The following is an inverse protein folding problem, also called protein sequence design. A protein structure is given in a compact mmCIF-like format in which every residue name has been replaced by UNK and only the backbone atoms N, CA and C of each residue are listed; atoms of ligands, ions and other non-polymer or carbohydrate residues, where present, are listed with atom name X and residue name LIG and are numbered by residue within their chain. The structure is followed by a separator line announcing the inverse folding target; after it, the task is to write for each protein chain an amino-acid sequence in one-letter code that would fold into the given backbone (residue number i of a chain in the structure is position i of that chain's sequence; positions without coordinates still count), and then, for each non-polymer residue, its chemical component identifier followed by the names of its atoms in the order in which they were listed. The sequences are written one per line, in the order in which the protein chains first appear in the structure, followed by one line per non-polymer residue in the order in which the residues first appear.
data_IF_139851009806
#
_entry.id   IF_139851009806
#
_cell.length_a   1.000
_cell.length_b   1.000
_cell.length_c   1.000
_cell.angle_alpha   90.00
_cell.angle_beta   90.00
_cell.angle_gamma   90.00
#
_symmetry.space_group_name_H-M   'P 1'
#
loop_
_entity.id
_entity.type
_entity.pdbx_description
1 polymer ?
#
# COMPACT_ATOMS: atom_id res chain seq x y z
N UNK A 1 1.61 20.85 -5.50
CA UNK A 1 0.00 20.51 -4.63
C UNK A 1 0.26 19.11 -4.18
N UNK A 2 0.98 17.32 -5.14
CA UNK A 2 1.56 16.57 -4.66
C UNK A 2 1.39 16.37 -3.51
N UNK A 3 2.96 16.89 -2.54
CA UNK A 3 3.56 16.49 -1.74
C UNK A 3 2.44 16.81 -0.12
N UNK A 4 1.64 18.01 -0.28
CA UNK A 4 0.69 18.32 0.70
C UNK A 4 -0.25 17.22 0.85
N UNK A 5 -0.91 16.46 -0.14
CA UNK A 5 -1.59 15.73 -0.48
C UNK A 5 -1.21 13.96 0.30
N UNK A 6 0.21 13.31 0.07
CA UNK A 6 0.77 12.68 0.76
C UNK A 6 1.25 13.08 2.48
N UNK A 7 1.57 14.22 2.46
CA UNK A 7 1.86 14.12 3.94
C UNK A 7 0.61 14.07 4.79
N UNK A 8 -0.79 14.33 3.98
CA UNK A 8 -1.88 14.46 4.49
C UNK A 8 -2.52 13.34 4.48
N UNK A 9 -2.37 12.15 3.62
CA UNK A 9 -2.47 10.71 3.93
C UNK A 9 -2.04 10.07 4.35
N UNK A 10 -0.86 10.53 4.45
CA UNK A 10 0.05 9.89 5.79
C UNK A 10 -0.41 10.19 7.22
N UNK A 11 -0.48 11.26 7.56
CA UNK A 11 -0.96 11.48 8.85
C UNK A 11 -2.38 10.79 9.21
N UNK A 12 -3.19 10.76 8.19
CA UNK A 12 -4.73 9.43 8.48
C UNK A 12 -4.42 8.04 8.20
N UNK A 13 -3.33 7.71 7.62
CA UNK A 13 -3.11 6.80 8.06
C UNK A 13 -2.29 5.92 9.02
N UNK A 14 -1.19 7.20 9.65
CA UNK A 14 -0.81 6.89 11.31
C UNK A 14 -1.86 7.26 12.69
N UNK A 15 -2.74 8.41 12.48
CA UNK A 15 -3.94 8.00 13.06
C UNK A 15 -5.11 6.86 13.05
N UNK A 16 -5.29 6.00 11.97
CA UNK A 16 -5.85 4.89 11.46
C UNK A 16 -5.06 3.94 12.21
N UNK A 17 -3.52 4.23 12.94
CA UNK A 17 -2.62 2.86 12.87
C UNK A 17 -2.36 1.54 11.60
N UNK A 18 -2.77 2.80 10.52
CA UNK A 18 -2.62 1.81 9.70
C UNK A 18 -0.69 2.18 9.31
N UNK A 19 0.31 1.35 9.67
CA UNK A 19 1.23 2.07 9.34
C UNK A 19 1.94 1.39 8.00
N UNK A 20 1.68 0.27 7.90
CA UNK A 20 2.60 0.11 6.11
C UNK A 20 1.99 1.17 5.21
N UNK A 21 0.63 1.02 4.88
CA UNK A 21 -0.08 2.22 4.55
C UNK A 21 0.71 3.74 4.43
N UNK A 22 0.73 4.15 5.89
CA UNK A 22 1.69 5.36 5.92
C UNK A 22 3.12 5.41 5.56
N UNK A 23 3.59 3.75 5.93
CA UNK A 23 4.97 4.39 5.16
C UNK A 23 4.80 3.89 3.40
N UNK A 24 4.24 3.11 2.88
CA UNK A 24 3.90 3.50 1.49
C UNK A 24 3.82 4.92 1.22
N UNK A 25 2.80 5.11 1.96
CA UNK A 25 2.30 7.09 1.38
C UNK A 25 3.58 7.58 1.58
N UNK A 26 4.48 7.77 2.70
CA UNK A 26 5.88 8.45 2.29
C UNK A 26 6.44 8.12 1.30
N UNK A 27 6.85 6.77 1.14
CA UNK A 27 7.58 6.21 -0.24
C UNK A 27 7.23 7.14 -1.23
N UNK A 28 6.02 7.10 -1.90
CA UNK A 28 6.24 8.13 -2.87
C UNK A 28 6.42 9.05 -2.96
N UNK A 29 6.49 10.14 -2.19
CA UNK A 29 7.59 11.45 -1.38
C UNK A 29 9.01 11.09 -1.98
N UNK A 30 9.58 10.35 -1.36
CA UNK A 30 10.61 9.44 -0.98
C UNK A 30 11.61 9.40 -2.40
N UNK A 31 10.65 8.47 -2.97
CA UNK A 31 11.02 8.47 -4.52
C UNK A 31 11.43 9.82 -5.61
N UNK A 32 10.58 10.36 -5.25
CA UNK A 32 10.83 11.58 -5.66
C UNK A 32 12.25 12.64 -5.76
N UNK A 33 12.67 12.37 -4.68
CA UNK A 33 13.59 12.92 -4.12
C UNK A 33 14.86 12.17 -4.80
N UNK A 34 16.21 13.02 -5.13
CA UNK A 34 17.78 12.64 -4.82
C UNK A 34 18.69 12.42 -3.72
N UNK A 35 19.53 11.94 -4.23
CA UNK A 35 20.70 12.12 -3.04
C UNK A 35 21.63 13.10 -3.83
N UNK A 36 20.91 14.63 -3.43
CA UNK A 36 21.84 15.61 -3.78
C UNK A 36 21.66 16.74 -2.68
N UNK A 37 22.75 17.49 -3.23
CA UNK A 37 23.21 19.00 -2.02
C UNK A 37 22.20 19.63 -2.65
N UNK A 38 21.01 19.94 -3.50
CA UNK A 38 19.73 20.75 -3.96
C UNK A 38 19.53 20.96 -2.89
N UNK A 39 19.59 22.29 -2.49
CA UNK A 39 18.59 23.34 -1.44
C UNK A 39 17.06 23.12 -1.86
N UNK A 40 16.31 22.47 -0.76
CA UNK A 40 15.03 22.32 -0.98
C UNK A 40 14.31 23.29 -0.45
N UNK A 41 13.65 24.64 -0.24
CA UNK A 41 13.30 25.88 0.46
C UNK A 41 12.09 25.10 1.39
N UNK A 42 12.29 25.85 2.42
CA UNK A 42 10.97 25.74 3.67
C UNK A 42 9.56 25.69 3.05
N UNK A 43 9.28 24.67 3.35
CA UNK A 43 7.69 24.57 3.04
C UNK A 43 6.82 22.82 3.82
N UNK A 44 5.63 23.63 3.99
CA UNK A 44 4.63 22.56 4.37
C UNK A 44 4.93 22.23 5.77
N UNK A 45 5.58 21.48 6.27
CA UNK A 45 6.40 20.61 7.38
C UNK A 45 7.66 20.73 7.68
N UNK A 46 8.54 21.31 6.17
CA UNK A 46 9.74 20.73 6.46
C UNK A 46 10.62 21.97 6.19
N UNK A 47 11.84 22.65 7.36
CA UNK A 47 12.62 23.79 7.44
C UNK A 47 13.50 23.55 5.66
N UNK A 48 14.13 24.46 5.31
CA UNK A 48 15.26 24.54 4.39
C UNK A 48 16.16 23.08 5.08
N UNK A 49 16.28 22.27 4.29
CA UNK A 49 17.26 21.72 4.22
C UNK A 49 17.87 20.88 2.61
N UNK A 50 18.91 20.25 2.97
CA UNK A 50 19.22 19.74 1.54
C UNK A 50 18.49 18.53 0.98
N UNK A 51 18.89 18.29 -0.18
CA UNK A 51 17.17 16.72 -0.89
C UNK A 51 18.00 15.38 -0.23
N UNK A 52 19.53 15.52 -0.16
CA UNK A 52 20.10 13.83 0.76
C UNK A 52 19.51 14.19 1.55
N UNK A 53 19.39 14.92 2.43
CA UNK A 53 19.06 15.09 4.36
C UNK A 53 17.40 14.75 4.86
N UNK A 54 16.71 15.29 3.91
CA UNK A 54 15.25 15.11 3.48
C UNK A 54 14.85 13.97 3.09
N UNK A 55 15.84 13.23 2.26
CA UNK A 55 15.09 11.86 1.20
C UNK A 55 16.04 10.82 2.81
N UNK A 56 17.00 11.18 3.31
CA UNK A 56 17.07 10.02 4.53
C UNK A 56 16.33 10.26 5.71
N UNK A 57 15.74 11.28 6.15
CA UNK A 57 14.72 11.63 6.78
C UNK A 57 13.68 10.67 6.89
N UNK A 58 13.26 11.14 5.45
CA UNK A 58 12.17 10.51 5.17
C UNK A 58 11.95 8.71 5.03
N UNK A 59 13.45 8.33 4.61
CA UNK A 59 13.70 7.07 4.95
C UNK A 59 13.41 6.32 5.90
N UNK A 60 14.29 7.00 7.30
CA UNK A 60 13.90 6.95 8.72
C UNK A 60 12.48 6.31 9.03
N UNK A 61 11.79 7.42 8.66
CA UNK A 61 10.22 7.43 9.23
C UNK A 61 9.66 6.37 8.55
N UNK A 62 10.06 5.66 7.36
CA UNK A 62 9.27 4.85 6.50
C UNK A 62 9.40 3.58 6.77
N UNK A 63 10.96 3.11 7.08
CA UNK A 63 11.00 1.96 8.25
C UNK A 63 10.58 2.25 9.48
N UNK A 64 10.81 2.86 9.96
CA UNK A 64 10.22 2.92 11.18
C UNK A 64 8.29 2.63 11.57
N UNK A 65 8.06 3.11 10.15
CA UNK A 65 6.53 2.82 9.71
C UNK A 65 6.71 1.36 9.54
N UNK A 66 7.54 0.87 8.75
CA UNK A 66 7.25 -0.86 8.34
C UNK A 66 7.71 -1.70 9.55
N UNK A 67 8.68 -1.38 10.19
CA UNK A 67 8.83 -1.81 11.34
C UNK A 67 7.50 -2.52 12.46
N UNK A 68 7.06 -0.73 12.80
CA UNK A 68 5.64 -0.86 13.35
C UNK A 68 4.45 -1.91 12.74
N UNK A 69 4.61 -1.66 11.21
CA UNK A 69 3.58 -2.24 10.45
C UNK A 69 3.77 -3.87 10.44
N UNK A 70 4.87 -4.77 11.13
CA UNK A 70 5.36 -5.70 11.01
C UNK A 70 5.51 -6.40 9.16
N UNK A 71 5.92 -5.30 8.86
CA UNK A 71 6.06 -5.35 7.19
C UNK A 71 7.66 -5.04 6.49
N UNK A 72 8.08 -5.99 7.19
CA UNK A 72 9.91 -6.04 7.31
C UNK A 72 10.38 -6.00 6.04
N UNK A 73 9.96 -6.69 5.19
CA UNK A 73 10.50 -7.30 3.60
C UNK A 73 10.10 -5.92 2.61
N UNK A 74 9.78 -5.18 3.16
CA UNK A 74 9.75 -3.73 2.44
C UNK A 74 10.83 -2.74 2.91
N UNK A 75 10.98 -2.81 4.08
CA UNK A 75 12.02 -1.95 4.44
C UNK A 75 13.36 -2.18 4.29
N UNK A 76 13.57 -3.85 4.05
CA UNK A 76 14.81 -4.02 3.51
C UNK A 76 15.68 -3.74 2.19
N UNK A 77 15.06 -3.53 0.75
CA UNK A 77 15.29 -2.24 0.10
C UNK A 77 15.95 -1.11 0.62
N UNK A 78 15.05 -0.34 0.95
CA UNK A 78 15.22 0.97 1.70
C UNK A 78 16.67 0.94 2.79
N UNK A 79 16.68 0.21 3.62
CA UNK A 79 17.80 0.11 3.99
C UNK A 79 19.36 -0.78 3.29
N UNK A 80 19.36 -0.79 1.91
CA UNK A 80 20.30 -1.28 0.87
C UNK A 80 20.79 -0.20 0.64
N UNK A 81 19.77 0.76 0.11
CA UNK A 81 20.14 1.99 -0.28
C UNK A 81 20.50 2.87 0.47
N UNK A 82 20.21 2.84 1.83
CA UNK A 82 20.71 3.56 3.00
C UNK A 82 21.99 3.52 3.10
N UNK A 83 22.22 2.37 3.27
CA UNK A 83 23.63 1.83 3.48
C UNK A 83 24.61 1.73 2.09
N UNK A 84 24.17 2.05 1.13
CA UNK A 84 25.31 1.99 0.24
C UNK A 84 25.69 3.85 0.17
N UNK A 85 24.74 4.55 0.30
CA UNK A 85 24.76 5.99 0.95
C UNK A 85 25.54 6.20 1.88
N UNK A 86 25.30 5.84 3.20
CA UNK A 86 26.32 5.61 4.61
C UNK A 86 27.93 5.25 4.23
N UNK A 87 28.36 4.15 3.15
CA UNK A 87 29.36 4.05 3.26
C UNK A 87 30.00 4.96 1.94
N UNK A 88 29.38 5.72 1.41
CA UNK A 88 29.86 6.67 -0.06
C UNK A 88 30.21 7.96 0.85
N UNK A 89 29.23 8.11 1.70
CA UNK A 89 29.66 9.55 2.62
C UNK A 89 30.46 9.12 4.25
N UNK A 90 31.04 8.12 3.98
CA UNK A 90 32.01 7.70 5.41
C UNK A 90 31.08 7.38 6.50
N UNK A 91 29.69 8.05 6.63
CA UNK A 91 29.15 7.28 8.02
C UNK A 91 28.81 6.97 8.70
N UNK A 92 30.35 5.73 9.04
CA UNK A 92 30.05 4.55 9.31
C UNK A 92 29.04 4.35 10.67
N UNK A 93 29.18 5.11 11.51
CA UNK A 93 28.16 4.82 12.53
C UNK A 93 26.76 4.88 12.49
N UNK A 94 26.29 5.70 11.75
CA UNK A 94 24.79 5.30 10.94
C UNK A 94 24.66 3.91 10.22
N UNK A 95 25.63 3.79 9.49
CA UNK A 95 25.72 2.25 8.95
C UNK A 95 25.83 1.08 9.79
N UNK A 96 26.51 1.18 11.02
CA UNK A 96 26.35 0.56 11.81
C UNK A 96 25.43 0.03 12.29
N UNK A 97 24.67 1.17 12.72
CA UNK A 97 23.21 0.93 13.64
C UNK A 97 22.25 0.56 12.66
N UNK A 98 22.19 1.05 11.03
CA UNK A 98 21.55 0.90 10.28
C UNK A 98 21.73 -0.99 9.56
N UNK A 99 22.75 -1.44 10.49
CA UNK A 99 23.03 -2.81 9.60
C UNK A 99 22.38 -3.66 10.66
N UNK A 100 22.78 -3.29 12.13
CA UNK A 100 21.91 -4.42 13.07
C UNK A 100 20.73 -4.18 13.17
N UNK A 101 19.80 -2.88 12.35
CA UNK A 101 18.58 -2.85 12.19
C UNK A 101 17.98 -3.87 11.52
N UNK A 102 18.56 -3.99 9.98
CA UNK A 102 18.62 -4.79 9.04
C UNK A 102 19.07 -6.49 9.16
N UNK A 103 19.65 -6.52 10.15
CA UNK A 103 19.55 -7.57 11.26
C UNK A 103 18.89 -8.41 11.94
N UNK A 104 17.95 -7.33 12.64
CA UNK A 104 16.81 -7.73 13.41
C UNK A 104 15.66 -7.61 12.43
N UNK A 105 15.36 -7.28 11.66
CA UNK A 105 14.12 -7.83 10.49
C UNK A 105 14.48 -8.56 9.78
N UNK A 106 15.45 -9.45 9.36
CA UNK A 106 15.80 -11.01 8.75
C UNK A 106 15.59 -11.58 10.01
N UNK A 107 15.54 -11.59 11.13
CA UNK A 107 15.35 -12.17 12.42
C UNK A 107 13.76 -12.12 12.65
N UNK A 108 13.28 -11.08 12.84
CA UNK A 108 11.74 -10.91 12.74
C UNK A 108 11.04 -11.51 11.63
N UNK A 109 11.78 -11.55 10.39
CA UNK A 109 11.33 -12.55 9.51
C UNK A 109 10.89 -13.85 9.53
N UNK A 110 12.32 -14.19 9.79
CA UNK A 110 12.15 -15.77 10.15
C UNK A 110 11.79 -16.15 11.49
N UNK A 111 11.66 -15.55 12.65
CA UNK A 111 11.82 -16.12 13.99
C UNK A 111 10.08 -15.57 14.21
N UNK A 112 9.95 -15.23 13.42
CA UNK A 112 8.40 -14.56 14.00
C UNK A 112 7.75 -14.02 15.54
N UNK A 113 7.75 -12.91 15.45
CA UNK A 113 7.73 -12.39 16.90
C UNK A 113 7.09 -13.14 17.67
N UNK A 114 7.29 -13.51 18.73
CA UNK A 114 6.42 -14.99 19.83
C UNK A 114 4.65 -14.26 19.88
N UNK A 115 4.01 -14.66 19.49
CA UNK A 115 2.46 -14.57 19.39
C UNK A 115 2.10 -13.88 21.56
N UNK A 116 0.94 -13.27 20.89
CA UNK A 116 0.90 -12.29 22.23
C UNK A 116 0.16 -12.92 23.13
N UNK A 117 -0.11 -14.54 22.29
CA UNK A 117 -1.23 -15.32 23.48
C UNK A 117 -0.60 -16.72 23.63
N UNK A 118 0.19 -16.57 25.11
CA UNK A 118 1.07 -17.41 25.71
C UNK A 118 0.31 -18.92 26.19
N UNK A 119 -0.83 -19.05 25.66
CA UNK A 119 -1.87 -19.90 25.76
C UNK A 119 -1.56 -21.10 24.70
N UNK A 120 -1.12 -20.84 23.30
CA UNK A 120 -0.89 -21.77 21.88
C UNK A 120 -0.09 -21.19 21.48
N UNK A 121 1.31 -21.79 21.33
CA UNK A 121 2.62 -21.49 20.81
C UNK A 121 2.52 -22.34 19.33
N UNK A 122 1.52 -22.70 18.86
CA UNK A 122 1.34 -23.25 17.61
C UNK A 122 0.48 -22.33 16.49
N UNK A 123 -0.25 -21.13 17.54
CA UNK A 123 -0.86 -20.23 16.66
C UNK A 123 0.00 -19.05 16.04
N UNK A 124 1.26 -19.68 15.05
CA UNK A 124 2.33 -18.47 15.05
C UNK A 124 2.28 -18.24 13.34
N UNK A 125 1.70 -16.96 13.79
CA UNK A 125 1.82 -16.12 12.43
C UNK A 125 2.56 -14.90 12.85
N UNK A 126 3.60 -14.59 12.46
CA UNK A 126 4.09 -12.95 12.84
C UNK A 126 4.23 -12.11 11.48
N UNK A 127 3.38 -12.44 10.47
CA UNK A 127 3.36 -11.58 9.43
C UNK A 127 2.01 -10.72 9.93
N UNK A 128 1.55 -9.98 9.00
CA UNK A 128 0.38 -9.25 8.92
C UNK A 128 -0.34 -10.33 7.66
N UNK A 129 -1.52 -11.44 8.62
CA UNK A 129 -2.16 -12.21 7.55
C UNK A 129 -2.37 -11.46 6.39
N UNK A 130 -2.26 -11.66 5.24
CA UNK A 130 -2.58 -11.29 3.85
C UNK A 130 -4.46 -11.16 4.30
N UNK A 131 -5.51 -10.41 4.37
CA UNK A 131 -6.36 -10.58 4.74
C UNK A 131 -7.15 -9.89 3.35
N UNK A 132 -7.69 -11.22 2.57
CA UNK A 132 -8.08 -11.22 1.34
C UNK A 132 -9.67 -11.00 1.44
N UNK A 133 -10.48 -9.73 1.24
CA UNK A 133 -11.64 -9.94 1.34
C UNK A 133 -12.09 -9.64 -0.03
N UNK A 134 -12.90 -11.04 -0.54
CA UNK A 134 -14.00 -10.56 -1.65
C UNK A 134 -15.30 -9.52 -1.66
N UNK A 135 -14.97 -8.59 -2.09
CA UNK A 135 -16.78 -7.34 -1.53
C UNK A 135 -16.87 -7.23 -2.99
N UNK A 136 -18.60 -7.82 -3.81
CA UNK A 136 -19.34 -7.47 -4.48
C UNK A 136 -19.84 -6.80 -4.39
N UNK A 137 -20.22 -5.15 -5.08
CA UNK A 137 -21.73 -4.53 -4.89
C UNK A 137 -22.36 -4.79 -5.92
N UNK A 138 -23.56 -5.27 -5.39
CA UNK A 138 -24.96 -5.96 -6.41
C UNK A 138 -25.72 -4.45 -6.25
N UNK A 139 -26.48 -3.64 -7.13
CA UNK A 139 -27.50 -2.96 -7.41
C UNK A 139 -27.13 -1.94 -8.09
N UNK A 140 -27.78 -0.92 -9.26
CA UNK A 140 -27.78 -0.10 -9.69
C UNK A 140 -27.63 1.11 -9.45
N UNK A 141 -27.86 1.55 -8.05
CA UNK A 141 -28.12 2.91 -7.19
C UNK A 141 -26.64 3.01 -6.66
N UNK A 142 -25.31 1.95 -6.79
CA UNK A 142 -24.20 2.12 -6.43
C UNK A 142 -23.42 3.12 -7.72
N UNK A 143 -22.90 4.11 -7.25
CA UNK A 143 -21.78 4.60 -7.68
C UNK A 143 -20.77 3.39 -8.87
N UNK A 144 -20.74 3.85 -10.10
CA UNK A 144 -20.43 3.22 -11.19
C UNK A 144 -18.44 2.81 -10.50
N UNK A 145 -17.93 3.86 -9.69
CA UNK A 145 -16.83 3.38 -9.68
C UNK A 145 -16.66 2.26 -8.16
N UNK A 146 -17.58 2.50 -7.65
CA UNK A 146 -17.92 1.44 -6.01
C UNK A 146 -17.92 -0.17 -6.97
N UNK A 147 -18.46 0.13 -7.76
CA UNK A 147 -18.97 -1.33 -8.55
C UNK A 147 -17.59 -2.71 -8.76
N UNK A 148 -16.42 -1.71 -8.38
CA UNK A 148 -15.26 -2.36 -8.83
C UNK A 148 -13.78 -2.76 -7.74
N UNK A 149 -14.63 -3.00 -6.57
CA UNK A 149 -14.02 -3.57 -5.49
C UNK A 149 -13.79 -3.13 -4.07
N UNK A 150 -13.55 -3.94 -3.10
CA UNK A 150 -13.70 -3.88 -1.57
C UNK A 150 -14.36 -2.58 -0.60
N UNK A 151 -14.21 -3.61 0.84
CA UNK A 151 -14.30 -2.76 2.42
C UNK A 151 -15.76 -3.06 2.92
N UNK A 152 -16.30 -4.76 3.38
CA UNK A 152 -17.38 -4.61 3.92
C UNK A 152 -17.83 -4.39 5.33
N UNK A 153 -16.54 -4.15 5.91
CA UNK A 153 -16.99 -3.59 7.40
C UNK A 153 -16.92 -2.37 7.70
N UNK A 154 -16.35 -1.18 6.96
CA UNK A 154 -16.77 0.71 6.79
C UNK A 154 -17.77 0.74 6.20
N UNK A 155 -18.33 -0.03 5.14
CA UNK A 155 -19.26 -0.14 4.23
C UNK A 155 -20.58 -0.13 5.07
N UNK A 156 -20.95 -0.75 6.06
CA UNK A 156 -22.23 -0.37 6.92
C UNK A 156 -22.62 0.50 7.57
N UNK A 157 -21.42 0.80 7.89
CA UNK A 157 -21.23 2.26 8.67
C UNK A 157 -21.39 3.58 8.11
N UNK A 158 -20.68 3.36 6.59
CA UNK A 158 -21.26 4.21 5.81
C UNK A 158 -22.68 4.02 4.60
N UNK A 159 -23.03 3.04 4.76
CA UNK A 159 -24.55 2.80 4.14
C UNK A 159 -25.54 2.15 4.71
N UNK A 160 -25.75 2.54 5.40
CA UNK A 160 -26.96 1.67 6.79
C UNK A 160 -27.57 1.50 6.00
N UNK A 161 -28.47 1.25 4.48
CA UNK A 161 -29.30 0.63 3.75
C UNK A 161 -28.88 -0.14 3.23
N UNK A 162 -27.95 -0.68 2.74
CA UNK A 162 -27.30 -1.84 2.27
C UNK A 162 -27.37 -3.05 3.31
N UNK A 163 -27.99 -4.25 2.84
CA UNK A 163 -27.91 -5.33 3.56
C UNK A 163 -26.60 -6.24 3.07
N UNK A 164 -25.99 -6.89 4.05
CA UNK A 164 -24.64 -7.59 3.84
C UNK A 164 -25.27 -9.11 3.61
N UNK A 165 -24.71 -9.52 2.32
CA UNK A 165 -24.91 -11.23 2.23
C UNK A 165 -23.23 -11.38 2.31
N UNK A 166 -23.47 -12.85 2.94
CA UNK A 166 -22.49 -13.86 3.54
C UNK A 166 -21.77 -14.95 2.78
N UNK A 167 -23.15 -15.52 2.05
CA UNK A 167 -23.34 -16.83 1.38
C UNK A 167 -22.86 -16.11 -0.55
N UNK A 168 -21.99 -16.99 -1.03
CA UNK A 168 -21.70 -17.26 -2.39
C UNK A 168 -22.44 -18.14 -3.36
N UNK A 169 -23.90 -17.73 -3.16
CA UNK A 169 -25.13 -18.74 -3.58
C UNK A 169 -24.84 -18.08 -5.61
N UNK A 170 -25.06 -18.95 -6.19
CA UNK A 170 -25.32 -18.41 -8.11
C UNK A 170 -26.50 -17.78 -7.87
N UNK A 171 -27.62 -18.30 -7.25
CA UNK A 171 -28.81 -17.54 -6.90
C UNK A 171 -28.46 -15.82 -7.12
N UNK A 172 -27.54 -15.00 -6.21
CA UNK A 172 -26.73 -13.79 -6.29
C UNK A 172 -26.66 -13.38 -7.77
N UNK A 173 -26.41 -13.84 -8.84
CA UNK A 173 -26.64 -12.96 -10.20
C UNK A 173 -27.89 -12.10 -10.32
N UNK A 174 -28.95 -12.69 -9.95
CA UNK A 174 -30.05 -12.29 -10.11
C UNK A 174 -30.62 -10.86 -9.74
N UNK A 175 -29.86 -10.27 -8.53
CA UNK A 175 -29.69 -8.98 -7.27
C UNK A 175 -28.60 -7.73 -8.30
N UNK A 176 -27.88 -8.36 -9.58
CA UNK A 176 -27.55 -7.29 -10.40
C UNK A 176 -28.07 -6.43 -10.97
N UNK A 177 -29.09 -6.70 -10.95
CA UNK A 177 -30.17 -6.16 -12.12
C UNK A 177 -31.51 -5.09 -11.22
N UNK A 178 -31.56 -5.71 -10.06
CA UNK A 178 -32.45 -4.99 -8.87
C UNK A 178 -31.84 -3.73 -8.57
N UNK A 179 -32.91 -2.76 -7.84
CA UNK A 179 -32.55 -1.46 -7.46
C UNK A 179 -32.16 -0.89 -6.02
N UNK A 180 -32.18 -2.84 -5.54
CA UNK A 180 -31.90 -2.57 -3.87
C UNK A 180 -29.91 -2.85 -3.92
N UNK A 181 -29.39 -2.42 -2.68
CA UNK A 181 -28.15 -2.00 -2.65
C UNK A 181 -27.76 -3.00 -1.61
N UNK A 182 -27.03 -4.58 -1.92
CA UNK A 182 -26.76 -5.25 -1.56
C UNK A 182 -24.66 -5.51 -1.44
N UNK A 183 -24.44 -5.67 -0.28
CA UNK A 183 -22.61 -5.99 -0.37
C UNK A 183 -22.78 -7.72 -0.07
N UNK A 184 -21.96 -8.29 -0.61
CA UNK A 184 -21.62 -9.33 -0.46
C UNK A 184 -19.97 -9.46 0.33
N UNK A 185 -20.21 -10.50 1.54
CA UNK A 185 -18.32 -10.02 1.90
C UNK A 185 -18.21 -11.31 2.14
N UNK A 186 -16.77 -11.94 1.73
CA UNK A 186 -16.22 -12.61 2.24
C UNK A 186 -15.40 -12.53 2.49
N UNK A 187 -14.69 -13.57 4.03
CA UNK A 187 -13.81 -13.38 4.63
C UNK A 187 -13.18 -15.32 3.90
N UNK A 188 -11.62 -14.67 3.52
CA UNK A 188 -11.19 -16.06 2.87
C UNK A 188 -10.36 -16.45 4.15
N UNK A 189 -10.98 -17.14 5.26
CA UNK A 189 -10.28 -18.00 6.01
C UNK A 189 -9.75 -19.32 5.18
N UNK A 190 -8.71 -19.47 5.42
CA UNK A 190 -7.40 -20.71 4.57
C UNK A 190 -7.92 -20.07 2.74
N UNK A 191 -8.27 -19.30 2.23
CA UNK A 191 -7.35 -19.26 0.89
C UNK A 191 -6.13 -18.86 0.61
N UNK A 192 -5.45 -19.44 0.27
CA UNK A 192 -3.60 -18.53 0.25
C UNK A 192 -3.98 -18.05 -0.61
N UNK A 193 -3.19 -17.05 -1.07
CA UNK A 193 -3.16 -15.74 -2.50
C UNK A 193 -2.40 -16.93 -2.98
N UNK A 194 -2.81 -16.76 -4.68
CA UNK A 194 -1.79 -17.34 -5.31
C UNK A 194 -0.76 -16.65 -5.47
N UNK A 195 0.34 -17.13 -5.06
CA UNK A 195 2.02 -16.53 -5.44
C UNK A 195 2.42 -15.97 -7.05
N UNK A 196 1.30 -16.20 -7.60
CA UNK A 196 1.19 -15.94 -8.71
C UNK A 196 1.40 -14.38 -9.55
N UNK A 197 1.40 -13.30 -8.58
CA UNK A 197 1.34 -12.23 -8.95
C UNK A 197 2.25 -11.62 -9.50
N UNK A 198 3.46 -11.53 -8.00
CA UNK A 198 4.72 -11.70 -8.33
C UNK A 198 5.12 -11.27 -9.62
N UNK A 199 5.25 -12.72 -10.58
CA UNK A 199 6.00 -13.15 -11.95
C UNK A 199 4.71 -12.50 -13.15
N UNK A 200 3.78 -12.52 -12.83
CA UNK A 200 2.92 -11.54 -14.18
C UNK A 200 3.45 -10.12 -14.00
N UNK A 201 3.87 -9.37 -12.46
CA UNK A 201 4.17 -7.79 -12.77
C UNK A 201 5.74 -7.47 -13.28
N UNK A 202 6.27 -8.68 -12.83
CA UNK A 202 8.19 -8.66 -13.59
C UNK A 202 7.87 -8.81 -15.07
N UNK A 203 6.83 -9.44 -15.74
CA UNK A 203 7.20 -10.25 -16.72
C UNK A 203 6.08 -9.46 -17.78
N UNK A 204 5.18 -8.56 -17.44
CA UNK A 204 4.48 -7.54 -18.21
C UNK A 204 5.45 -6.84 -19.14
N UNK A 205 5.22 -6.87 -20.60
CA UNK A 205 5.84 -6.69 -21.61
C UNK A 205 5.38 -4.56 -21.29
N UNK A 206 6.63 -3.81 -21.29
CA UNK A 206 5.94 -2.24 -21.49
C UNK A 206 5.44 -2.15 -22.81
N UNK A 207 3.60 -2.16 -22.08
CA UNK A 207 2.40 -1.32 -23.33
C UNK A 207 3.11 -0.18 -23.34
N UNK A 208 3.63 0.61 -24.64
CA UNK A 208 4.10 1.12 -25.24
C UNK A 208 2.45 2.23 -25.35
N UNK A 209 1.79 2.92 -24.64
CA UNK A 209 1.06 4.08 -25.00
C UNK A 209 0.43 4.27 -25.98
N UNK A 210 0.56 3.62 -27.27
CA UNK A 210 0.31 4.54 -28.31
C UNK A 210 -1.12 5.35 -28.05
N UNK A 211 -0.98 7.18 -28.58
CA UNK A 211 -2.28 7.62 -28.38
C UNK A 211 -3.22 6.97 -28.92
N UNK A 212 -4.11 6.55 -28.43
CA UNK A 212 -5.64 5.97 -29.21
C UNK A 212 -6.37 7.19 -29.99
N UNK A 213 -6.18 7.43 -31.34
CA UNK A 213 -7.24 8.39 -32.20
C UNK A 213 -8.30 7.66 -32.19
N UNK A 214 -9.16 8.55 -31.54
CA UNK A 214 -10.35 8.28 -31.64
C UNK A 214 -11.18 8.86 -33.07
N UNK A 215 -11.51 7.59 -34.20
CA UNK A 215 -12.05 8.00 -35.28
C UNK A 215 -13.50 7.97 -35.10
N UNK A 216 -14.25 9.16 -34.95
CA UNK A 216 -15.64 9.35 -35.42
C UNK A 216 -15.97 9.17 -36.54
N UNK A 217 -16.98 8.02 -36.62
CA UNK A 217 -17.97 7.84 -37.57
C UNK A 217 -18.46 9.24 -38.35
N UNK A 218 -18.32 9.38 -39.78
CA UNK A 218 -18.61 10.21 -40.82
C UNK A 218 -18.64 11.80 -40.84
N UNK A 219 -18.03 12.71 -41.88
CA UNK A 219 -17.99 13.47 -41.67
C UNK A 219 -16.96 14.36 -42.41
N UNK A 220 -16.73 14.57 -43.70
CA UNK A 220 -16.66 15.44 -44.80
C UNK A 220 -14.77 15.57 -44.44
N UNK A 221 -13.91 15.44 -45.52
CA UNK A 221 -13.04 16.65 -45.88
C UNK A 221 -13.14 17.35 -46.17
N UNK A 222 -12.35 18.76 -45.87
CA UNK A 222 -12.15 19.32 -46.36
C UNK A 222 -10.43 20.34 -46.47
N UNK A 223 -9.79 20.44 -47.16
CA UNK A 223 -8.44 20.10 -47.72
C UNK A 223 -7.78 21.45 -46.58
#
# INVERSE_FOLDING_TARGET
MYIRYVNKLHELHMVANNYAEAGLTLQLYAKSLGWSDKLLPAGLSYTEQKERDRKEMLYRQIINSFDKGKVWEYALPLCKDLAEYYEQNFEYKKLGDLLKQKASFYMKIMEAVPGENPDNPEDFYPRQEPAYYRVTYYGKSFPLFVRLATIINHLSAEFPLAQIIRNNNPENEALKDGDQQCILGYHGAGKQPSMYLEKIFKNAPEVGIEPVTTRLPGGRLIH
#
